data_IF_087398249351
#
_entry.id   IF_087398249351
#
_cell.length_a   1.000
_cell.length_b   1.000
_cell.length_c   1.000
_cell.angle_alpha   90.00
_cell.angle_beta   90.00
_cell.angle_gamma   90.00
#
_symmetry.space_group_name_H-M   'P 1'
#
loop_
_entity.id
_entity.type
_entity.pdbx_description
1 polymer ?
#
# COMPACT_ATOMS: atom_id res chain seq x y z
N UNK A 1 23.22 -2.21 5.36
CA UNK A 1 22.29 -1.35 5.35
C UNK A 1 21.07 -1.34 6.26
N UNK A 2 20.45 -0.01 6.56
CA UNK A 2 19.51 0.11 7.34
C UNK A 2 18.11 -0.64 7.69
N UNK A 3 18.20 -1.49 6.50
CA UNK A 3 16.80 -2.76 6.40
C UNK A 3 17.78 -3.69 7.28
N UNK A 4 18.53 -4.24 7.18
CA UNK A 4 19.47 -5.36 7.96
C UNK A 4 19.86 -5.12 9.17
N UNK A 5 20.30 -3.61 9.56
CA UNK A 5 19.97 -3.14 11.22
C UNK A 5 18.46 -3.25 11.78
N UNK A 6 17.41 -2.92 11.04
CA UNK A 6 16.48 -3.32 11.55
C UNK A 6 15.69 -4.83 11.67
N UNK A 7 16.18 -5.48 10.76
CA UNK A 7 16.16 -7.08 10.91
C UNK A 7 16.50 -7.98 11.93
N UNK A 8 17.65 -7.21 12.60
CA UNK A 8 18.65 -7.66 13.81
C UNK A 8 17.97 -7.21 14.83
N UNK A 9 17.77 -5.91 14.88
CA UNK A 9 17.38 -5.50 15.89
C UNK A 9 15.67 -5.20 16.28
N UNK A 10 14.90 -5.13 15.74
CA UNK A 10 13.42 -5.53 16.10
C UNK A 10 12.83 -6.72 15.72
N UNK A 11 12.31 -7.63 16.14
CA UNK A 11 11.65 -8.86 16.48
C UNK A 11 10.79 -8.66 15.80
N UNK A 12 9.70 -7.75 15.72
CA UNK A 12 8.26 -7.51 15.35
C UNK A 12 8.66 -7.47 14.00
N UNK A 13 9.63 -6.82 13.30
CA UNK A 13 9.79 -6.90 12.14
C UNK A 13 10.43 -7.82 11.31
N UNK A 14 10.92 -8.35 11.90
CA UNK A 14 11.86 -9.72 11.85
C UNK A 14 10.47 -11.04 11.44
N UNK A 15 9.65 -11.03 12.19
CA UNK A 15 8.98 -11.57 12.03
C UNK A 15 7.79 -11.87 10.86
N UNK A 16 7.55 -10.40 10.97
CA UNK A 16 6.94 -10.23 9.79
C UNK A 16 7.74 -10.41 8.30
N UNK A 17 8.50 -9.80 8.18
CA UNK A 17 8.99 -10.78 6.87
C UNK A 17 9.11 -11.95 7.04
N UNK A 18 9.71 -12.77 8.07
CA UNK A 18 9.59 -14.10 8.11
C UNK A 18 7.93 -14.97 7.34
N UNK A 19 6.90 -14.31 7.88
CA UNK A 19 5.36 -14.73 7.04
C UNK A 19 5.17 -14.18 6.04
N UNK A 20 5.74 -12.86 5.78
CA UNK A 20 5.89 -12.64 3.99
C UNK A 20 6.46 -13.49 3.02
N UNK A 21 7.64 -13.79 3.63
CA UNK A 21 8.63 -15.01 2.93
C UNK A 21 7.76 -16.14 2.59
N UNK A 22 7.00 -16.49 3.82
CA UNK A 22 6.85 -17.99 3.85
C UNK A 22 5.34 -17.89 2.33
N UNK A 23 4.56 -16.78 2.64
CA UNK A 23 3.38 -16.55 1.81
C UNK A 23 3.77 -16.26 0.53
N UNK A 24 4.78 -15.57 0.12
CA UNK A 24 5.48 -15.70 -1.10
C UNK A 24 6.21 -16.78 -1.86
N UNK A 25 6.57 -17.74 -1.17
CA UNK A 25 6.78 -18.83 -1.50
C UNK A 25 5.85 -19.75 -2.44
N UNK A 26 4.80 -19.60 -1.58
CA UNK A 26 3.53 -19.93 -2.81
C UNK A 26 3.35 -19.50 -3.65
N UNK A 27 4.09 -18.86 -4.26
CA UNK A 27 3.90 -17.79 -5.58
C UNK A 27 4.94 -18.49 -6.91
N UNK A 28 4.80 -19.07 -8.00
CA UNK A 28 5.66 -19.38 -8.40
C UNK A 28 6.47 -18.04 -9.42
N UNK A 29 6.77 -16.82 -8.95
CA UNK A 29 7.37 -16.02 -9.06
C UNK A 29 9.20 -16.05 -9.63
N UNK A 30 9.67 -15.38 -11.13
CA UNK A 30 11.06 -15.18 -11.21
C UNK A 30 11.52 -14.36 -10.45
N UNK A 31 11.02 -12.79 -9.64
CA UNK A 31 11.69 -11.95 -9.53
C UNK A 31 10.61 -11.51 -8.45
N UNK A 32 10.84 -10.47 -7.38
CA UNK A 32 10.21 -9.87 -6.84
C UNK A 32 10.50 -8.46 -6.99
N UNK A 33 8.98 -7.43 -7.09
CA UNK A 33 8.77 -6.14 -7.15
C UNK A 33 8.36 -5.35 -6.30
N UNK A 34 8.51 -4.09 -5.87
CA UNK A 34 8.54 -3.40 -4.91
C UNK A 34 8.37 -1.93 -5.38
N UNK A 35 7.52 -1.28 -5.37
CA UNK A 35 7.47 0.54 -5.75
C UNK A 35 7.96 1.14 -4.40
N UNK A 36 8.41 2.55 -4.69
CA UNK A 36 8.92 3.51 -3.97
C UNK A 36 8.13 4.41 -3.03
N UNK A 37 7.77 4.29 -1.55
CA UNK A 37 9.14 3.98 -0.91
C UNK A 37 9.35 3.07 0.12
N UNK A 38 8.23 2.75 0.70
CA UNK A 38 8.19 1.93 1.81
C UNK A 38 7.48 0.69 1.46
N UNK A 39 7.06 -0.20 0.25
CA UNK A 39 7.38 -1.55 -0.18
C UNK A 39 9.01 -1.60 0.09
N UNK A 40 10.23 -1.09 -0.75
CA UNK A 40 11.14 -1.27 -0.07
C UNK A 40 11.61 -2.04 1.01
N UNK A 41 11.28 -1.48 2.12
CA UNK A 41 11.26 -2.01 3.30
C UNK A 41 11.02 -3.94 3.88
N UNK A 42 9.86 -4.29 2.58
CA UNK A 42 8.88 -5.56 3.00
C UNK A 42 9.56 -6.02 1.83
N UNK A 43 9.71 -5.74 0.57
CA UNK A 43 9.98 -6.47 -0.91
C UNK A 43 12.09 -6.45 -1.01
N UNK A 44 12.40 -5.69 -0.68
CA UNK A 44 14.06 -6.56 -0.91
C UNK A 44 14.60 -7.33 0.18
N UNK A 45 14.09 -7.33 1.49
CA UNK A 45 14.42 -8.51 2.36
C UNK A 45 13.51 -9.66 1.80
N UNK A 46 12.72 -9.69 1.34
CA UNK A 46 11.80 -10.85 1.06
C UNK A 46 12.21 -11.34 -0.25
N UNK A 47 12.76 -10.72 -1.43
CA UNK A 47 13.67 -10.72 -2.00
C UNK A 47 14.68 -11.73 -2.22
N UNK A 48 15.40 -11.14 -1.21
CA UNK A 48 16.42 -12.02 -0.68
C UNK A 48 16.47 -13.57 0.37
N UNK A 49 15.51 -12.99 1.14
CA UNK A 49 15.13 -14.84 1.59
C UNK A 49 14.97 -15.36 0.72
N UNK A 50 14.13 -15.54 -0.46
CA UNK A 50 13.74 -16.00 -1.76
C UNK A 50 15.16 -16.24 -2.58
N UNK A 51 15.78 -15.58 -2.16
CA UNK A 51 16.97 -15.92 -3.66
C UNK A 51 16.81 -15.51 -4.64
N UNK A 52 15.30 -14.45 -4.63
CA UNK A 52 15.25 -13.46 -6.32
C UNK A 52 16.13 -12.46 -6.60
N UNK A 53 15.85 -12.14 -7.48
CA UNK A 53 16.28 -10.99 -8.10
C UNK A 53 14.94 -9.88 -7.09
N UNK A 54 15.21 -8.23 -7.62
CA UNK A 54 14.59 -7.44 -6.59
C UNK A 54 14.38 -6.60 -8.08
N UNK A 55 13.48 -6.13 -8.61
CA UNK A 55 12.79 -4.71 -9.33
C UNK A 55 12.47 -3.75 -8.24
N UNK A 56 13.14 -2.97 -8.48
CA UNK A 56 12.72 -1.22 -7.23
C UNK A 56 12.25 -0.68 -8.76
N UNK A 57 10.59 0.12 -8.04
CA UNK A 57 10.22 0.78 -8.85
C UNK A 57 9.76 2.14 -8.56
N UNK A 58 10.38 3.36 -8.83
CA UNK A 58 10.63 4.48 -8.67
C UNK A 58 8.97 4.86 -9.04
N UNK A 59 8.40 6.62 -8.62
CA UNK A 59 7.81 7.56 -8.54
C UNK A 59 7.32 8.17 -10.11
N UNK A 60 8.81 8.33 -10.73
CA UNK A 60 9.04 9.03 -12.31
C UNK A 60 9.16 7.60 -12.97
N UNK A 61 8.59 6.06 -12.69
CA UNK A 61 8.56 5.23 -13.65
C UNK A 61 9.85 4.49 -13.62
N UNK A 62 10.91 5.13 -13.40
CA UNK A 62 12.67 4.52 -13.60
C UNK A 62 12.34 3.37 -12.72
N UNK A 63 13.32 2.61 -13.07
CA UNK A 63 13.47 0.84 -13.09
C UNK A 63 14.92 0.68 -12.28
N UNK A 64 15.15 -0.41 -11.61
CA UNK A 64 15.88 -0.72 -11.00
C UNK A 64 16.49 -1.92 -10.21
N UNK A 65 16.97 -3.16 -11.63
CA UNK A 65 17.33 -4.32 -11.12
C UNK A 65 18.52 -4.47 -10.20
N UNK A 66 17.99 -5.62 -8.94
CA UNK A 66 19.09 -6.50 -8.37
C UNK A 66 19.25 -7.64 -8.49
N UNK A 67 20.08 -8.24 -8.39
CA UNK A 67 20.24 -9.89 -8.54
C UNK A 67 20.26 -10.36 -7.49
N UNK A 68 20.00 -11.60 -7.34
CA UNK A 68 19.97 -12.48 -6.29
C UNK A 68 21.30 -12.39 -5.72
N UNK A 69 22.39 -11.99 -6.21
CA UNK A 69 23.71 -11.73 -5.83
C UNK A 69 24.41 -10.12 -5.16
N UNK A 70 23.09 -9.74 -5.25
CA UNK A 70 23.51 -7.82 -4.88
C UNK A 70 23.52 -7.23 -5.91
N UNK A 71 23.87 -7.89 -7.19
CA UNK A 71 24.71 -6.93 -8.19
C UNK A 71 23.41 -6.40 -9.07
N UNK A 72 23.29 -4.82 -8.88
CA UNK A 72 22.26 -3.40 -9.34
C UNK A 72 22.69 -3.57 -10.99
N UNK A 73 21.63 -3.76 -11.98
CA UNK A 73 21.95 -3.36 -13.61
C UNK A 73 20.84 -2.71 -13.66
N UNK A 74 20.60 -2.07 -14.74
CA UNK A 74 19.88 -1.25 -15.39
C UNK A 74 18.73 -2.71 -16.12
N UNK A 75 17.71 -2.21 -15.62
CA UNK A 75 16.32 -3.67 -15.55
C UNK A 75 16.09 -3.73 -17.16
N UNK A 76 16.48 -3.07 -17.79
CA UNK A 76 16.24 -3.11 -19.71
C UNK A 76 17.30 -4.21 -20.05
N UNK A 77 17.96 -4.35 -19.39
CA UNK A 77 19.48 -5.54 -19.60
C UNK A 77 19.24 -6.63 -18.59
N UNK A 78 18.27 -6.39 -17.76
CA UNK A 78 17.78 -8.23 -17.06
C UNK A 78 17.53 -8.76 -17.43
N UNK A 79 17.29 -9.10 -18.75
CA UNK A 79 16.33 -10.06 -19.30
C UNK A 79 15.00 -10.67 -18.92
N UNK A 80 14.24 -9.78 -18.54
CA UNK A 80 12.84 -9.98 -17.86
C UNK A 80 11.84 -10.15 -18.59
N UNK A 81 11.67 -9.99 -19.88
CA UNK A 81 10.57 -10.50 -20.86
C UNK A 81 10.08 -11.63 -20.57
N UNK A 82 9.09 -11.67 -20.49
CA UNK A 82 8.14 -13.19 -20.44
C UNK A 82 8.18 -13.54 -18.49
N UNK A 83 9.08 -12.52 -18.03
CA UNK A 83 9.28 -13.24 -16.71
C UNK A 83 7.77 -12.53 -15.56
N UNK A 84 7.51 -13.21 -14.90
CA UNK A 84 6.37 -13.48 -13.73
C UNK A 84 7.01 -12.37 -12.49
N UNK A 85 6.63 -11.39 -11.80
CA UNK A 85 6.59 -10.81 -10.85
C UNK A 85 5.75 -11.44 -9.25
N UNK A 86 5.95 -11.33 -8.11
CA UNK A 86 5.19 -10.86 -7.19
C UNK A 86 5.46 -9.73 -6.23
N UNK A 87 5.02 -8.95 -6.21
CA UNK A 87 4.79 -7.11 -6.23
C UNK A 87 4.25 -7.42 -4.36
N UNK A 88 5.21 -6.86 -3.92
CA UNK A 88 5.21 -6.53 -2.44
C UNK A 88 5.11 -5.26 -2.43
N UNK A 89 4.03 -4.97 -1.63
CA UNK A 89 3.55 -3.37 -1.20
C UNK A 89 3.23 -3.73 0.52
N UNK A 90 3.38 -2.60 1.12
CA UNK A 90 3.07 -1.96 2.77
C UNK A 90 1.99 -2.22 2.83
N UNK A 91 0.60 -1.67 2.41
CA UNK A 91 -0.04 -1.34 2.24
C UNK A 91 -1.48 -1.12 1.20
N UNK A 92 -2.60 -1.82 0.98
CA UNK A 92 -3.35 -1.37 -0.04
C UNK A 92 -5.20 -0.69 0.21
N UNK A 93 -4.68 0.41 -0.38
CA UNK A 93 -6.30 1.37 -0.38
C UNK A 93 -7.25 0.84 -1.35
N UNK A 94 -7.15 1.19 -2.44
CA UNK A 94 -7.26 1.29 -4.01
C UNK A 94 -6.70 1.12 -5.07
N UNK A 95 -5.49 0.51 -4.45
CA UNK A 95 -4.50 -0.05 -5.58
C UNK A 95 -4.05 1.15 -6.74
N UNK A 96 -4.23 2.18 -6.21
CA UNK A 96 -4.18 3.17 -7.57
C UNK A 96 -2.56 3.70 -7.83
N UNK A 97 -1.83 3.16 -6.86
CA UNK A 97 0.07 2.93 -7.47
C UNK A 97 -0.03 1.80 -8.54
N UNK A 98 -0.41 0.92 -7.76
CA UNK A 98 -0.41 -0.29 -8.84
C UNK A 98 -0.98 0.02 -10.48
N UNK A 99 -1.95 0.17 -10.93
CA UNK A 99 -2.68 1.18 -11.66
C UNK A 99 -1.96 2.02 -13.13
N UNK A 100 -1.76 3.32 -12.13
CA UNK A 100 -0.70 3.87 -12.70
C UNK A 100 0.77 3.73 -12.77
N UNK A 101 0.97 3.48 -12.40
CA UNK A 101 2.71 3.46 -11.80
C UNK A 101 3.51 1.78 -12.28
N UNK A 102 3.65 0.78 -11.39
CA UNK A 102 3.78 -0.21 -10.61
C UNK A 102 3.40 -1.19 -11.98
N UNK A 103 2.43 -1.38 -12.48
CA UNK A 103 2.06 -2.39 -13.66
C UNK A 103 2.38 -1.85 -15.03
N UNK A 104 2.19 -0.53 -15.42
CA UNK A 104 2.53 -0.08 -16.49
C UNK A 104 4.53 -0.42 -16.49
N UNK A 105 4.95 0.21 -15.55
CA UNK A 105 6.60 0.13 -15.28
C UNK A 105 7.28 -1.13 -15.48
N UNK A 106 6.62 -2.34 -14.84
CA UNK A 106 6.66 -3.97 -15.16
C UNK A 106 6.27 -4.67 -16.34
N UNK A 107 5.26 -4.19 -17.02
CA UNK A 107 5.20 -4.14 -18.74
C UNK A 107 5.49 -3.69 -19.53
N UNK A 108 6.45 -2.66 -19.06
CA UNK A 108 7.05 -1.75 -19.99
C UNK A 108 8.69 -2.39 -20.54
N UNK A 109 8.98 -3.86 -19.53
CA UNK A 109 10.09 -4.20 -19.12
C UNK A 109 9.78 -5.44 -20.12
N UNK A 110 8.82 -5.63 -20.79
CA UNK A 110 8.44 -7.41 -20.93
C UNK A 110 7.68 -8.24 -20.14
N UNK A 111 7.78 -7.89 -18.56
CA UNK A 111 7.28 -8.88 -17.83
C UNK A 111 5.82 -8.46 -17.11
N UNK A 112 5.28 -8.81 -16.18
CA UNK A 112 4.03 -8.93 -15.69
C UNK A 112 4.18 -8.93 -13.95
N UNK A 113 3.36 -8.16 -13.09
CA UNK A 113 3.40 -8.61 -11.83
C UNK A 113 1.63 -9.33 -12.06
N UNK A 114 2.07 -11.03 -11.61
CA UNK A 114 1.18 -11.86 -11.71
C UNK A 114 0.61 -12.38 -10.19
N UNK A 115 1.10 -11.74 -9.25
CA UNK A 115 0.89 -12.29 -7.99
C UNK A 115 1.07 -10.34 -7.08
N UNK A 116 0.05 -10.49 -6.16
CA UNK A 116 0.13 -9.02 -4.90
C UNK A 116 0.23 -9.66 -3.79
N UNK A 117 1.35 -9.47 -2.80
CA UNK A 117 1.50 -9.46 -1.46
C UNK A 117 1.64 -8.66 -0.76
N UNK A 118 0.24 -7.85 0.13
CA UNK A 118 1.11 -7.34 0.88
C UNK A 118 0.86 -7.22 2.36
N UNK A 119 1.02 -6.35 3.30
CA UNK A 119 1.42 -6.40 4.62
C UNK A 119 -0.11 -6.77 5.21
N UNK A 120 -1.09 -5.19 4.72
CA UNK A 120 -2.03 -4.85 4.88
C UNK A 120 -3.10 -4.45 3.95
N UNK A 121 -4.64 -5.21 3.95
CA UNK A 121 -5.72 -4.41 3.04
C UNK A 121 -6.29 -3.33 3.93
N UNK A 122 -6.89 -2.68 3.56
CA UNK A 122 -7.80 -1.89 4.16
C UNK A 122 -9.31 -2.38 3.89
N UNK A 123 -8.83 -3.03 2.61
CA UNK A 123 -10.63 -3.41 2.12
C UNK A 123 -11.61 -2.28 1.69
N UNK A 124 -10.88 -1.98 0.65
CA UNK A 124 -11.83 -0.39 0.30
C UNK A 124 -11.27 -0.88 -1.35
N UNK A 125 -11.70 -1.77 -1.98
CA UNK A 125 -11.90 -2.08 -3.28
C UNK A 125 -10.35 -2.40 -3.96
N UNK A 126 -9.13 -2.09 -3.00
CA UNK A 126 -8.44 -2.13 -4.02
C UNK A 126 -7.79 -3.74 -4.36
N UNK A 127 -8.13 -4.87 -3.63
CA UNK A 127 -8.59 -6.48 -4.11
C UNK A 127 -8.81 -6.84 -5.37
N UNK A 128 -10.05 -6.26 -5.28
CA UNK A 128 -10.94 -6.18 -6.96
C UNK A 128 -10.35 -5.97 -7.77
N UNK A 129 -9.79 -4.41 -7.95
CA UNK A 129 -8.91 -3.74 -8.66
C UNK A 129 -7.55 -4.57 -9.50
N UNK A 130 -6.35 -5.39 -8.24
CA UNK A 130 -5.61 -6.23 -8.57
C UNK A 130 -6.12 -7.68 -9.01
N UNK A 131 -7.16 -7.99 -8.78
CA UNK A 131 -8.06 -9.02 -9.45
C UNK A 131 -8.15 -9.25 -10.35
N UNK A 132 -9.10 -7.59 -11.33
CA UNK A 132 -9.45 -7.38 -12.71
C UNK A 132 -7.86 -7.09 -13.58
N UNK A 133 -6.57 -6.60 -12.87
CA UNK A 133 -5.76 -6.10 -13.16
C UNK A 133 -4.79 -7.60 -13.82
N UNK A 134 -5.19 -8.62 -13.24
CA UNK A 134 -4.45 -9.86 -13.29
C UNK A 134 -3.73 -10.38 -12.48
N UNK A 135 -3.52 -9.60 -11.62
CA UNK A 135 -2.37 -9.38 -10.05
C UNK A 135 -3.10 -9.72 -9.19
N UNK A 136 -3.66 -10.83 -8.58
CA UNK A 136 -4.62 -10.86 -7.72
C UNK A 136 -4.12 -11.05 -6.18
N UNK A 137 -4.49 -10.50 -5.04
CA UNK A 137 -3.68 -9.83 -3.85
C UNK A 137 -4.06 -10.58 -2.68
N UNK A 138 -2.62 -11.13 -2.16
CA UNK A 138 -2.78 -11.96 -1.09
C UNK A 138 -2.51 -10.71 0.40
N UNK A 139 -2.74 -10.97 1.49
CA UNK A 139 -2.69 -9.93 2.86
C UNK A 139 -2.31 -10.98 4.10
N UNK A 140 -1.31 -10.08 4.83
CA UNK A 140 -1.31 -10.81 5.77
C UNK A 140 -2.56 -10.51 7.29
N UNK A 141 -2.65 -9.26 6.95
CA UNK A 141 -4.33 -8.83 7.51
C UNK A 141 -4.95 -7.90 6.56
N UNK A 142 -6.28 -8.16 7.15
CA UNK A 142 -7.57 -7.43 6.30
C UNK A 142 -8.05 -6.64 7.21
N UNK A 143 -8.15 -5.64 7.29
CA UNK A 143 -8.82 -4.19 7.86
C UNK A 143 -10.40 -4.53 7.85
N UNK A 144 -10.99 -5.37 8.78
CA UNK A 144 -12.40 -5.90 9.05
C UNK A 144 -13.08 -5.49 10.46
N UNK A 145 -14.43 -4.97 10.53
CA UNK A 145 -14.91 -4.84 11.68
C UNK A 145 -14.35 -5.47 12.84
N UNK A 146 -14.48 -7.18 12.26
CA UNK A 146 -13.65 -8.16 13.76
C UNK A 146 -12.31 -7.76 14.09
N UNK A 147 -11.40 -7.18 13.23
CA UNK A 147 -10.35 -6.63 13.85
C UNK A 147 -10.62 -5.69 15.42
N UNK A 148 -11.28 -4.85 15.05
CA UNK A 148 -11.58 -3.54 16.35
C UNK A 148 -12.26 -4.17 17.14
N UNK A 149 -13.40 -5.23 16.81
CA UNK A 149 -13.85 -5.57 17.89
C UNK A 149 -13.27 -6.98 18.87
N UNK A 150 -11.86 -7.24 18.25
CA UNK A 150 -10.84 -8.10 18.99
C UNK A 150 -10.40 -7.14 20.00
N UNK A 151 -9.95 -6.20 19.17
CA UNK A 151 -9.03 -4.99 19.56
C UNK A 151 -9.55 -4.59 21.27
N UNK A 152 -10.60 -3.96 21.00
CA UNK A 152 -12.08 -3.49 21.98
C UNK A 152 -11.63 -4.87 23.32
N UNK A 153 -12.18 -5.78 23.12
CA UNK A 153 -12.66 -7.03 23.70
C UNK A 153 -11.06 -7.39 24.40
N UNK A 154 -9.83 -7.18 23.69
CA UNK A 154 -8.61 -7.08 24.51
C UNK A 154 -7.92 -5.85 25.33
N UNK A 155 -9.03 -4.96 25.39
CA UNK A 155 -8.61 -3.63 26.05
C UNK A 155 -7.62 -2.54 25.74
N UNK A 156 -7.69 -3.29 24.05
CA UNK A 156 -6.79 -1.92 23.25
C UNK A 156 -7.59 -0.93 23.14
N UNK A 157 -8.41 -0.83 22.47
CA UNK A 157 -9.55 0.37 22.33
C UNK A 157 -10.61 0.27 23.30
N UNK A 158 -10.91 2.04 23.30
CA UNK A 158 -12.43 1.89 24.02
C UNK A 158 -13.69 2.23 22.91
N UNK A 159 -14.85 1.42 23.62
CA UNK A 159 -15.97 1.30 23.15
C UNK A 159 -16.29 2.75 21.99
N UNK A 160 -16.01 4.08 22.50
CA UNK A 160 -15.96 5.33 21.51
C UNK A 160 -15.18 5.28 20.32
N UNK A 161 -13.81 4.34 20.44
CA UNK A 161 -12.65 4.22 19.34
C UNK A 161 -13.44 3.34 18.84
N UNK A 162 -13.71 2.20 18.78
CA UNK A 162 -14.71 1.14 18.23
C UNK A 162 -15.77 1.94 17.51
N UNK A 163 -16.94 2.46 18.19
CA UNK A 163 -18.08 3.01 17.41
C UNK A 163 -17.66 3.40 16.15
N UNK A 164 -16.25 4.61 16.46
CA UNK A 164 -16.15 5.64 15.16
C UNK A 164 -15.62 4.53 14.57
N UNK A 165 -14.83 3.84 14.55
CA UNK A 165 -14.01 3.09 13.46
C UNK A 165 -15.22 2.32 12.98
N UNK A 166 -15.98 1.94 13.81
CA UNK A 166 -17.08 0.94 12.70
C UNK A 166 -17.97 2.19 11.86
N UNK A 167 -18.38 3.11 12.10
CA UNK A 167 -19.04 4.07 11.61
C UNK A 167 -18.08 4.71 10.51
N UNK A 168 -16.99 4.60 10.31
CA UNK A 168 -15.97 4.96 9.40
C UNK A 168 -16.09 3.43 8.25
N UNK A 169 -15.63 2.44 8.61
CA UNK A 169 -15.74 1.08 7.87
C UNK A 169 -16.90 0.76 6.91
N UNK A 170 -17.70 1.55 7.54
CA UNK A 170 -19.42 1.21 7.11
C UNK A 170 -19.86 2.36 6.08
N UNK A 171 -19.84 3.48 6.16
CA UNK A 171 -19.60 4.29 4.93
C UNK A 171 -18.64 5.26 5.33
N UNK A 172 -17.90 5.05 4.45
CA UNK A 172 -16.09 6.61 4.66
C UNK A 172 -16.65 7.83 4.66
N UNK A 173 -17.21 7.65 3.40
CA UNK A 173 -17.87 9.21 2.78
C UNK A 173 -18.81 9.81 3.79
N UNK A 174 -19.98 9.29 3.61
CA UNK A 174 -20.92 9.94 4.80
C UNK A 174 -20.24 9.97 6.33
N UNK A 175 -19.43 9.30 6.69
CA UNK A 175 -18.27 9.36 7.66
C UNK A 175 -17.46 10.85 7.70
N UNK A 176 -17.15 11.06 6.53
CA UNK A 176 -16.40 12.10 6.11
C UNK A 176 -17.02 13.35 6.01
N UNK A 177 -18.41 13.25 5.38
CA UNK A 177 -19.65 14.56 5.37
C UNK A 177 -20.04 15.24 6.69
N UNK A 178 -20.31 14.39 7.60
CA UNK A 178 -20.73 13.99 8.84
C UNK A 178 -19.39 14.57 9.81
N UNK A 179 -18.15 14.57 9.73
CA UNK A 179 -17.62 14.97 10.46
C UNK A 179 -17.19 16.99 9.27
N UNK A 180 -17.48 16.96 8.49
CA UNK A 180 -17.11 18.72 7.66
C UNK A 180 -18.06 19.17 8.17
N UNK A 181 -19.51 18.72 8.20
CA UNK A 181 -20.60 18.78 8.84
C UNK A 181 -20.84 19.77 10.46
N UNK A 182 -20.25 18.72 11.26
CA UNK A 182 -19.92 19.24 12.43
C UNK A 182 -18.29 20.01 12.95
N UNK A 183 -17.80 20.42 11.67
CA UNK A 183 -16.58 21.04 11.48
C UNK A 183 -16.17 21.75 10.54
N UNK A 184 -17.23 22.89 10.59
CA UNK A 184 -17.61 23.80 9.00
C UNK A 184 -16.50 24.69 8.83
N UNK A 185 -15.66 24.91 9.65
CA UNK A 185 -14.22 25.96 9.52
C UNK A 185 -13.06 24.79 9.38
N UNK A 186 -13.17 23.13 9.26
CA UNK A 186 -11.79 22.74 9.06
C UNK A 186 -11.01 23.40 7.38
N UNK A 187 -11.88 23.07 6.33
CA UNK A 187 -11.66 23.13 5.16
C UNK A 187 -10.70 24.70 5.18
N UNK A 188 -11.62 25.71 5.95
CA UNK A 188 -10.83 26.93 5.75
C UNK A 188 -9.76 27.31 6.55
N UNK A 189 -9.70 26.59 7.52
CA UNK A 189 -7.98 26.25 8.50
C UNK A 189 -7.26 25.36 7.59
N UNK A 190 -7.65 24.61 6.82
CA UNK A 190 -6.56 23.74 6.17
C UNK A 190 -6.41 24.32 4.81
N UNK A 191 -7.03 25.03 4.03
CA UNK A 191 -7.02 25.78 3.28
C UNK A 191 -5.63 27.33 3.68
N UNK A 192 -5.99 27.71 4.61
CA UNK A 192 -5.00 28.71 5.23
C UNK A 192 -3.57 28.56 5.48
N UNK A 193 -3.58 26.76 6.19
CA UNK A 193 -2.00 26.35 5.93
C UNK A 193 -1.49 26.61 4.71
N UNK A 194 -1.58 26.21 4.02
CA UNK A 194 -0.71 26.50 2.69
C UNK A 194 -0.43 24.60 1.82
N UNK A 195 0.21 25.32 1.21
CA UNK A 195 1.01 23.50 0.88
C UNK A 195 0.22 22.50 0.57
N UNK A 196 0.31 21.26 0.97
CA UNK A 196 -0.83 19.98 0.41
C UNK A 196 -1.89 19.89 1.35
N UNK A 197 -1.61 20.74 2.48
CA UNK A 197 -2.90 20.80 3.01
C UNK A 197 -4.53 21.93 2.60
N UNK A 198 -3.93 22.99 1.81
CA UNK A 198 -4.84 23.45 1.14
C UNK A 198 -4.75 22.89 -0.20
N UNK A 199 -4.05 21.84 -0.60
CA UNK A 199 -4.13 21.40 -2.12
C UNK A 199 -5.28 20.25 -2.25
N UNK A 200 -5.40 19.35 -0.73
CA UNK A 200 -6.07 18.55 -0.17
C UNK A 200 -7.43 18.87 0.21
N UNK A 201 -7.66 20.01 0.55
CA UNK A 201 -8.98 20.90 1.21
C UNK A 201 -9.58 21.60 -0.49
N UNK A 202 -8.75 21.69 -1.28
CA UNK A 202 -9.76 22.41 -2.30
C UNK A 202 -9.95 21.02 -3.47
N UNK A 203 -8.80 20.24 -3.15
CA UNK A 203 -9.76 18.98 -4.53
C UNK A 203 -10.86 18.41 -3.32
N UNK A 204 -10.90 18.22 -2.20
CA UNK A 204 -12.24 17.93 -1.51
C UNK A 204 -13.56 18.70 -1.97
N UNK A 205 -13.32 20.02 -2.36
CA UNK A 205 -14.12 20.98 -2.25
C UNK A 205 -14.89 21.14 -4.03
N UNK A 206 -13.42 20.79 -4.93
CA UNK A 206 -13.68 20.82 -6.48
C UNK A 206 -14.29 19.14 -6.52
N UNK A 207 -14.05 17.95 -5.83
CA UNK A 207 -14.58 16.95 -6.45
C UNK A 207 -16.00 16.56 -5.94
N UNK A 208 -16.71 18.19 -5.45
CA UNK A 208 -17.96 18.22 -5.23
C UNK A 208 -18.53 17.00 -3.80
N UNK A 209 -17.12 16.61 -3.30
CA UNK A 209 -17.09 15.55 -2.10
C UNK A 209 -17.69 16.46 -0.55
N UNK A 210 -16.78 17.64 -0.66
CA UNK A 210 -17.60 18.51 0.51
C UNK A 210 -18.86 19.06 0.78
N UNK A 211 -19.75 18.75 1.71
CA UNK A 211 -21.11 19.41 1.70
C UNK A 211 -21.18 20.77 1.11
N UNK A 212 -22.49 21.38 0.69
CA UNK A 212 -22.19 22.68 0.68
C UNK A 212 -22.50 23.58 2.38
N UNK A 213 -23.31 23.11 3.30
CA UNK A 213 -23.08 23.85 4.52
C UNK A 213 -21.66 24.06 4.86
N UNK A 214 -20.65 23.17 4.63
CA UNK A 214 -19.31 22.83 4.75
C UNK A 214 -18.36 23.60 4.16
N UNK A 215 -18.71 24.37 2.83
CA UNK A 215 -17.65 25.11 2.11
C UNK A 215 -17.46 26.49 2.79
N UNK A 216 -16.07 26.95 2.63
CA UNK A 216 -15.61 28.20 2.92
C UNK A 216 -16.60 29.50 2.59
N UNK A 217 -16.58 30.44 3.18
CA UNK A 217 -17.36 31.28 2.65
C UNK A 217 -16.47 32.69 2.34
#
# INVERSE_FOLDING_TARGET
SQIEAQLSSCPIYARLIDLMTEAARGFHADFVSGGERRDFFFSMPVARRLGLGHLSIFKDLSTVYTDAQGVSMDSASAGLAGKRSVHIADLITVASSYVRAWIPAVRALGADIAYSLAVVDRNQGGGQILADAGCPLTTLVTVTPDLFETAHRMGRITQKQLDLVLAFIADPDQFMQDFLLAHPDFLSREIAKGGKNAQRAELCITSGFAPQAALPR
#
